data_IF_134029768740
#
_entry.id   IF_134029768740
#
_cell.length_a   1.000
_cell.length_b   1.000
_cell.length_c   1.000
_cell.angle_alpha   90.00
_cell.angle_beta   90.00
_cell.angle_gamma   90.00
#
_symmetry.space_group_name_H-M   'P 1'
#
loop_
_entity.id
_entity.type
_entity.pdbx_description
1 polymer ?
#
# COMPACT_ATOMS: atom_id res chain seq x y z
N UNK A 1 32.01 8.62 12.81
CA UNK A 1 31.20 8.38 11.82
C UNK A 1 30.82 7.25 11.61
N UNK A 2 29.73 7.56 11.85
CA UNK A 2 28.83 6.03 12.79
C UNK A 2 27.53 6.20 11.19
N UNK A 3 27.68 5.44 10.45
CA UNK A 3 26.39 5.03 9.75
C UNK A 3 25.46 4.86 10.52
N UNK A 4 24.12 6.37 10.54
CA UNK A 4 22.98 5.78 10.89
C UNK A 4 22.37 5.09 9.39
N UNK A 5 22.19 3.81 9.35
CA UNK A 5 21.18 3.10 8.47
C UNK A 5 20.44 3.65 9.19
N UNK A 6 19.65 3.88 8.83
CA UNK A 6 18.19 4.74 9.60
C UNK A 6 17.02 3.39 9.34
N UNK A 7 16.45 2.74 10.07
CA UNK A 7 15.64 2.12 10.49
C UNK A 7 14.65 2.12 9.45
N UNK A 8 14.98 0.99 7.84
CA UNK A 8 14.50 1.31 6.84
C UNK A 8 12.82 0.48 7.07
N UNK A 9 12.08 0.93 8.39
CA UNK A 9 11.12 0.55 8.50
C UNK A 9 10.11 0.66 6.98
N UNK A 10 9.15 -0.29 6.42
CA UNK A 10 8.58 0.32 5.84
C UNK A 10 7.38 1.12 5.70
N UNK A 11 7.38 1.94 5.40
CA UNK A 11 7.22 3.41 5.66
C UNK A 11 5.20 3.29 4.96
N UNK A 12 4.63 3.04 5.58
CA UNK A 12 2.81 3.00 5.37
C UNK A 12 2.61 4.41 5.44
N UNK A 13 2.65 4.98 4.61
CA UNK A 13 2.08 6.35 4.41
C UNK A 13 0.33 6.42 4.05
N UNK A 14 -0.46 7.17 5.08
CA UNK A 14 -2.22 7.22 5.08
C UNK A 14 -2.27 8.46 4.70
N UNK A 15 -3.06 9.27 3.61
CA UNK A 15 -2.95 10.49 3.17
C UNK A 15 -4.96 10.53 3.13
N UNK A 16 -5.78 10.02 3.72
CA UNK A 16 -7.06 9.41 3.94
C UNK A 16 -7.28 10.56 5.25
N UNK A 17 -8.66 11.25 4.23
CA UNK A 17 -9.55 11.84 5.99
C UNK A 17 -10.36 10.97 6.78
N UNK A 18 -10.39 11.60 7.88
CA UNK A 18 -11.11 10.77 9.13
C UNK A 18 -12.29 10.68 8.75
N UNK A 19 -12.87 9.30 8.91
CA UNK A 19 -14.04 8.67 8.30
C UNK A 19 -14.22 8.86 6.90
N UNK A 20 -13.57 8.75 6.14
CA UNK A 20 -13.83 8.87 4.57
C UNK A 20 -13.87 7.16 3.98
N UNK A 21 -15.24 6.88 3.42
CA UNK A 21 -15.98 6.15 3.11
C UNK A 21 -15.73 5.15 1.92
N UNK A 22 -14.43 6.44 1.04
CA UNK A 22 -14.56 6.29 -0.35
C UNK A 22 -13.57 5.48 -1.12
N UNK A 23 -13.15 5.34 -2.27
CA UNK A 23 -12.25 4.39 -3.12
C UNK A 23 -10.72 5.01 -2.44
N UNK A 24 -9.90 3.41 -2.16
CA UNK A 24 -8.76 4.33 -1.54
C UNK A 24 -7.56 4.02 -2.55
N UNK A 25 -6.52 4.80 -3.20
CA UNK A 25 -5.64 4.14 -4.01
C UNK A 25 -4.10 3.72 -2.95
N UNK A 26 -3.79 3.00 -2.97
CA UNK A 26 -2.56 2.26 -2.73
C UNK A 26 -1.76 2.71 -4.14
N UNK A 27 -0.39 3.02 -3.40
CA UNK A 27 0.77 2.86 -4.24
C UNK A 27 1.98 2.80 -3.60
N UNK A 28 2.83 1.35 -4.12
CA UNK A 28 3.78 0.76 -3.64
C UNK A 28 4.96 0.59 -4.40
N UNK A 29 5.84 0.79 -3.26
CA UNK A 29 7.16 1.40 -3.96
C UNK A 29 8.35 0.15 -3.99
N UNK A 30 8.82 -0.34 -5.16
CA UNK A 30 9.39 -1.72 -4.97
C UNK A 30 11.33 -1.02 -5.83
N UNK A 31 11.95 -2.13 -5.53
CA UNK A 31 13.41 -2.13 -5.70
C UNK A 31 13.21 -0.97 -6.94
N UNK A 32 12.68 -1.43 -8.51
CA UNK A 32 12.65 -1.26 -9.47
C UNK A 32 11.39 -1.17 -10.21
N UNK A 33 10.20 -1.04 -9.39
CA UNK A 33 8.67 -0.91 -9.55
C UNK A 33 7.55 0.06 -8.87
N UNK A 34 7.10 0.70 -9.32
CA UNK A 34 5.90 1.27 -8.90
C UNK A 34 4.99 0.66 -8.93
N UNK A 35 3.78 0.34 -8.62
CA UNK A 35 2.75 -0.12 -8.70
C UNK A 35 1.28 0.38 -7.96
N UNK A 36 0.26 0.89 -9.10
CA UNK A 36 -0.95 1.52 -8.39
C UNK A 36 -2.03 0.50 -8.30
N UNK A 37 -2.69 0.13 -7.05
CA UNK A 37 -4.20 -0.31 -6.83
C UNK A 37 -5.09 0.64 -6.12
N UNK A 38 -6.14 0.27 -6.50
CA UNK A 38 -7.61 1.20 -5.78
C UNK A 38 -8.40 -0.54 -5.42
N UNK A 39 -9.02 0.21 -3.79
CA UNK A 39 -9.55 -0.46 -3.59
C UNK A 39 -10.82 0.17 -3.25
N UNK A 40 -12.02 -0.67 -2.80
CA UNK A 40 -13.26 -0.06 -2.32
C UNK A 40 -13.22 0.79 -1.21
N UNK A 41 -12.05 0.23 -0.49
CA UNK A 41 -12.39 0.92 0.82
C UNK A 41 -10.94 1.07 1.91
N UNK A 42 -10.66 1.89 2.77
CA UNK A 42 -9.58 2.06 3.14
C UNK A 42 -9.09 0.84 4.27
N UNK A 43 -9.50 0.19 4.85
CA UNK A 43 -9.69 -1.16 5.84
C UNK A 43 -8.72 -2.37 4.81
N UNK A 44 -8.69 -2.27 3.53
CA UNK A 44 -8.63 -2.75 2.33
C UNK A 44 -7.41 -2.24 1.89
N UNK A 45 -7.47 -1.27 1.53
CA UNK A 45 -6.05 -0.52 1.48
C UNK A 45 -5.41 -0.40 2.29
N UNK A 46 -5.44 -0.47 3.43
CA UNK A 46 -4.19 -0.79 4.37
C UNK A 46 -3.83 -1.56 4.83
N UNK A 47 -5.00 -2.95 4.56
CA UNK A 47 -4.63 -4.81 4.72
C UNK A 47 -3.82 -4.66 3.73
N UNK A 48 -3.33 -4.23 2.24
CA UNK A 48 -2.95 -4.48 1.05
C UNK A 48 -1.60 -3.82 1.54
N UNK A 49 -1.34 -2.52 2.03
CA UNK A 49 -0.34 -1.64 2.53
C UNK A 49 0.69 -1.98 3.22
N UNK A 50 0.16 -3.28 4.21
CA UNK A 50 0.78 -3.70 5.55
C UNK A 50 1.46 -5.23 4.86
N UNK A 51 0.48 -5.56 4.36
CA UNK A 51 1.36 -7.28 3.25
C UNK A 51 2.06 -6.93 2.51
N UNK A 52 1.75 -5.60 1.76
CA UNK A 52 2.72 -5.16 0.51
C UNK A 52 3.95 -5.09 1.37
N UNK A 53 4.38 -4.30 2.13
CA UNK A 53 5.75 -3.99 2.67
C UNK A 53 6.05 -4.83 3.49
N UNK A 54 5.50 -6.03 3.76
CA UNK A 54 6.29 -7.35 4.33
C UNK A 54 6.98 -7.38 3.28
N UNK A 55 8.32 -8.25 3.70
CA UNK A 55 9.09 -8.51 3.10
C UNK A 55 9.06 -10.17 2.47
N UNK A 56 8.36 -10.96 3.09
CA UNK A 56 8.22 -12.16 2.85
C UNK A 56 6.49 -12.53 1.74
N UNK A 57 5.60 -11.66 1.74
CA UNK A 57 4.82 -11.31 0.60
C UNK A 57 4.74 -10.62 -0.39
N UNK A 58 4.88 -9.10 -0.01
CA UNK A 58 5.06 -7.84 -0.91
C UNK A 58 6.98 -7.86 -1.61
N UNK A 59 7.15 -7.59 -0.30
CA UNK A 59 9.05 -7.39 -0.28
C UNK A 59 9.07 -5.89 -1.08
N UNK A 60 7.97 -5.02 -0.75
CA UNK A 60 8.09 -3.62 -1.32
C UNK A 60 8.70 -2.77 -0.09
N UNK A 61 9.43 -1.38 -0.49
CA UNK A 61 9.87 -0.49 0.68
C UNK A 61 9.34 0.38 1.15
N UNK A 62 8.09 0.66 0.42
CA UNK A 62 7.02 1.73 1.43
C UNK A 62 5.80 1.50 0.30
N UNK A 63 4.63 2.28 1.00
CA UNK A 63 3.27 2.03 0.78
C UNK A 63 2.86 3.47 1.02
N UNK A 64 2.21 3.99 0.10
CA UNK A 64 0.89 5.50 0.40
C UNK A 64 -0.49 4.94 -0.07
N UNK A 65 -1.12 5.64 0.73
CA UNK A 65 -2.98 5.42 0.35
C UNK A 65 -3.15 6.43 0.45
N UNK A 66 -4.01 6.70 -0.55
CA UNK A 66 -4.79 8.34 -1.48
C UNK A 66 -6.00 7.90 -1.28
N UNK A 67 -7.17 9.22 -1.06
CA UNK A 67 -8.61 9.29 -1.67
C UNK A 67 -8.40 8.95 -2.94
N UNK A 68 -9.39 8.51 -3.65
CA UNK A 68 -9.51 8.51 -5.13
C UNK A 68 -10.41 8.35 -5.36
N UNK A 69 -11.35 8.61 -6.78
CA UNK A 69 -12.70 8.52 -7.76
C UNK A 69 -12.12 7.51 -8.52
N UNK A 70 -10.81 7.09 -8.43
CA UNK A 70 -10.40 5.74 -9.71
C UNK A 70 -11.72 4.66 -9.86
N UNK A 71 -11.59 4.00 -10.31
CA UNK A 71 -12.62 2.63 -10.30
C UNK A 71 -11.63 1.82 -9.34
N UNK A 72 -12.38 1.10 -9.12
CA UNK A 72 -11.78 -0.44 -7.93
C UNK A 72 -11.00 -1.02 -9.09
N UNK A 73 -9.70 -1.67 -8.84
CA UNK A 73 -9.19 -2.08 -9.93
C UNK A 73 -8.55 -3.90 -8.93
N UNK A 74 -9.12 -4.08 -7.89
CA UNK A 74 -9.31 -4.80 -6.74
C UNK A 74 -10.22 -5.20 -5.86
N UNK A 75 -10.95 -6.11 -5.52
CA UNK A 75 -12.09 -5.93 -4.25
C UNK A 75 -11.41 -6.01 -3.01
N UNK A 76 -10.41 -7.00 -2.87
CA UNK A 76 -9.37 -7.04 -1.72
C UNK A 76 -8.33 -7.36 -1.98
N UNK A 77 -7.41 -6.95 -0.24
CA UNK A 77 -5.82 -7.53 -0.53
C UNK A 77 -5.67 -8.62 -1.04
N UNK A 78 -6.32 -9.58 -0.82
CA UNK A 78 -5.69 -10.82 -1.07
C UNK A 78 -5.96 -11.09 -2.57
N UNK A 79 -7.22 -11.05 -3.10
CA UNK A 79 -6.76 -10.85 -4.61
C UNK A 79 -6.03 -10.21 -5.85
N UNK A 80 -5.40 -9.16 -4.80
CA UNK A 80 -4.34 -8.20 -5.27
C UNK A 80 -2.70 -9.14 -5.48
N UNK A 81 -2.87 -9.93 -4.15
CA UNK A 81 -1.52 -10.36 -3.14
C UNK A 81 -1.39 -11.52 -4.01
N UNK A 82 -2.52 -12.89 -3.83
CA UNK A 82 -2.39 -14.09 -4.23
C UNK A 82 -3.32 -14.20 -5.37
N UNK A 83 -3.21 -13.51 -6.57
CA UNK A 83 -3.72 -14.05 -8.28
C UNK A 83 -2.50 -14.28 -8.51
N UNK A 84 -1.88 -15.32 -8.98
CA UNK A 84 -1.08 -16.23 -9.58
C UNK A 84 -1.43 -15.67 -11.27
#
# INVERSE_FOLDING_TARGET
>A
MSLLLDDIRPDVVTNVADGYEGHCKLIVQGSYSEEVVVFPNLEEAESAATAAVEPVVGGYHGAEIEMTTDAVTHETAEEWLFLD
#
